data_IF_259665263577
#
_entry.id   IF_259665263577
#
_cell.length_a   1.000
_cell.length_b   1.000
_cell.length_c   1.000
_cell.angle_alpha   90.00
_cell.angle_beta   90.00
_cell.angle_gamma   90.00
#
_symmetry.space_group_name_H-M   'P 1'
#
loop_
_entity.id
_entity.type
_entity.pdbx_description
1 polymer ?
#
# COMPACT_ATOMS: atom_id res chain seq x y z
N UNK A 1 16.07 47.82 -36.03
CA UNK A 1 15.92 48.83 -34.98
C UNK A 1 16.47 48.51 -33.39
N UNK A 2 17.28 48.24 -33.56
CA UNK A 2 17.96 48.86 -32.33
C UNK A 2 18.33 48.70 -30.76
N UNK A 3 19.70 47.94 -30.60
CA UNK A 3 20.48 48.70 -30.75
C UNK A 3 21.68 47.40 -30.24
N UNK A 4 22.20 46.51 -31.19
CA UNK A 4 24.01 45.92 -31.32
C UNK A 4 24.64 46.89 -31.34
N UNK A 5 24.89 47.59 -30.27
CA UNK A 5 26.62 48.31 -30.19
C UNK A 5 27.13 48.07 -28.78
N UNK A 6 27.55 47.03 -29.09
CA UNK A 6 28.34 46.32 -28.25
C UNK A 6 29.94 47.13 -27.94
N UNK A 7 30.52 47.51 -27.03
CA UNK A 7 31.96 47.28 -26.88
C UNK A 7 32.97 48.33 -27.01
N UNK A 8 32.51 49.55 -27.54
CA UNK A 8 33.62 51.06 -27.33
C UNK A 8 33.67 52.01 -26.51
N UNK A 9 32.54 52.20 -25.34
CA UNK A 9 32.56 52.99 -25.04
C UNK A 9 33.51 52.72 -23.31
N UNK A 10 33.62 51.76 -22.95
CA UNK A 10 34.23 51.24 -21.71
C UNK A 10 35.46 51.39 -21.90
N UNK A 11 35.74 51.37 -23.66
CA UNK A 11 37.71 51.61 -23.24
C UNK A 11 38.40 53.24 -23.40
N UNK A 12 37.48 54.61 -23.35
CA UNK A 12 37.71 55.30 -23.62
C UNK A 12 38.33 56.38 -22.26
N UNK A 13 37.60 55.86 -20.91
CA UNK A 13 38.08 56.41 -19.84
C UNK A 13 39.43 55.97 -18.97
N UNK A 14 39.99 54.53 -19.35
CA UNK A 14 41.29 54.48 -19.74
C UNK A 14 42.24 54.99 -20.67
N UNK A 15 42.55 56.39 -19.44
CA UNK A 15 44.22 57.24 -20.10
C UNK A 15 43.18 58.57 -20.43
N UNK A 16 43.39 59.48 -20.03
CA UNK A 16 44.63 60.22 -19.65
C UNK A 16 43.93 61.16 -18.49
N UNK A 17 44.41 60.85 -17.27
CA UNK A 17 45.05 62.46 -16.82
C UNK A 17 45.79 61.25 -15.30
N UNK A 18 47.19 61.49 -15.38
CA UNK A 18 48.65 61.36 -14.11
C UNK A 18 48.21 62.45 -13.14
N UNK A 19 47.78 61.99 -12.59
CA UNK A 19 48.27 62.18 -11.05
C UNK A 19 47.34 62.23 -9.72
N UNK A 20 47.67 61.56 -8.64
CA UNK A 20 46.92 61.26 -7.18
C UNK A 20 46.34 59.94 -7.49
N UNK A 21 47.15 58.91 -6.34
CA UNK A 21 46.86 57.67 -6.26
C UNK A 21 45.38 57.40 -6.57
N UNK A 22 44.57 56.26 -7.43
CA UNK A 22 43.89 55.84 -6.86
C UNK A 22 44.14 54.59 -5.51
N UNK A 23 43.77 55.35 -4.45
CA UNK A 23 43.44 54.47 -3.32
C UNK A 23 42.75 53.35 -3.77
N UNK A 24 42.69 52.16 -3.33
CA UNK A 24 41.33 51.32 -3.52
C UNK A 24 40.77 51.41 -1.89
N UNK A 25 39.43 52.00 -2.48
CA UNK A 25 38.17 52.71 -1.40
C UNK A 25 37.89 51.31 -0.95
N UNK A 26 38.38 51.02 0.40
CA UNK A 26 38.35 50.26 1.44
C UNK A 26 36.93 51.30 1.62
N UNK A 27 35.71 49.92 1.46
CA UNK A 27 34.46 50.19 1.82
C UNK A 27 34.75 50.83 3.51
N UNK A 28 34.19 51.54 3.82
CA UNK A 28 34.25 51.70 5.51
C UNK A 28 33.81 50.48 6.37
N UNK A 29 33.38 50.21 7.38
CA UNK A 29 32.89 48.90 7.99
C UNK A 29 30.98 49.53 8.05
N UNK A 30 30.94 50.59 8.36
CA UNK A 30 29.14 51.43 8.03
C UNK A 30 29.02 50.84 6.58
N UNK A 31 29.84 51.07 5.98
CA UNK A 31 29.42 51.06 4.38
C UNK A 31 29.09 49.94 4.11
N UNK A 32 29.80 48.82 4.60
CA UNK A 32 29.69 47.22 4.56
C UNK A 32 28.45 46.56 5.36
N UNK A 33 28.37 47.76 6.15
CA UNK A 33 26.58 46.83 7.10
C UNK A 33 25.74 47.14 6.12
N UNK A 34 25.41 48.17 5.54
CA UNK A 34 24.62 48.94 5.12
C UNK A 34 24.33 47.66 3.46
N UNK A 35 25.39 47.23 3.21
CA UNK A 35 25.30 46.53 2.16
C UNK A 35 25.09 45.37 2.58
N UNK A 36 25.18 44.95 3.84
CA UNK A 36 24.88 43.60 4.46
C UNK A 36 23.27 43.56 4.58
N UNK A 37 22.88 44.91 5.50
CA UNK A 37 21.75 44.98 5.37
C UNK A 37 20.69 44.97 4.53
N UNK A 38 21.11 45.58 3.72
CA UNK A 38 20.35 45.53 1.66
C UNK A 38 20.51 44.22 1.72
N UNK A 39 21.68 43.50 1.51
CA UNK A 39 21.22 42.46 1.06
C UNK A 39 20.54 40.97 1.66
N UNK A 40 20.52 41.14 3.14
CA UNK A 40 19.33 40.75 3.75
C UNK A 40 18.36 41.04 3.78
N UNK A 41 17.61 42.20 3.61
CA UNK A 41 16.66 42.73 3.01
C UNK A 41 15.77 42.35 1.68
N UNK A 42 16.87 42.20 0.57
CA UNK A 42 16.40 41.34 -0.29
C UNK A 42 16.21 39.78 -0.76
N UNK A 43 17.13 39.48 0.40
CA UNK A 43 17.02 37.73 0.33
C UNK A 43 15.75 37.62 1.29
N UNK A 44 15.57 38.26 2.61
CA UNK A 44 13.98 38.48 3.20
C UNK A 44 12.99 38.29 1.97
N UNK A 45 13.01 39.57 1.46
CA UNK A 45 11.52 39.66 0.65
C UNK A 45 11.61 38.87 -0.55
N UNK A 46 12.60 38.15 -0.98
CA UNK A 46 12.26 36.93 -2.08
C UNK A 46 11.86 36.02 -1.27
N UNK A 47 11.92 35.77 -0.17
CA UNK A 47 11.25 34.31 0.02
C UNK A 47 9.57 34.54 0.43
N UNK A 48 9.53 35.25 0.70
CA UNK A 48 7.69 36.01 1.12
C UNK A 48 6.95 35.87 -0.30
N UNK A 49 7.88 36.03 -1.43
CA UNK A 49 7.11 35.40 -3.20
C UNK A 49 7.55 34.78 -3.86
N UNK A 50 8.06 33.69 -3.44
CA UNK A 50 7.89 32.48 -3.50
C UNK A 50 6.51 31.68 -3.85
N UNK A 51 5.82 31.57 -4.55
CA UNK A 51 4.98 30.68 -4.43
C UNK A 51 5.65 28.92 -3.91
N UNK A 52 4.92 29.06 -2.74
CA UNK A 52 5.02 27.55 -1.75
C UNK A 52 4.07 26.71 -2.86
N UNK A 53 5.06 25.86 -3.71
CA UNK A 53 4.64 24.67 -4.43
C UNK A 53 3.87 23.68 -3.15
N UNK A 54 2.55 23.74 -2.87
CA UNK A 54 2.42 22.32 -2.18
C UNK A 54 2.84 21.17 -2.47
N UNK A 55 3.86 20.76 -2.45
CA UNK A 55 4.43 18.96 -2.25
C UNK A 55 2.43 18.81 -2.09
N UNK A 56 1.73 17.67 -2.58
CA UNK A 56 0.61 17.35 -2.92
C UNK A 56 1.95 15.95 -2.38
N UNK A 57 2.23 15.39 -0.85
CA UNK A 57 2.84 13.97 -0.95
C UNK A 57 1.10 13.36 -1.21
N UNK A 58 1.22 12.33 -2.07
CA UNK A 58 0.43 11.10 -2.11
C UNK A 58 0.80 10.36 -1.42
N UNK A 59 0.95 10.54 -0.10
CA UNK A 59 0.78 9.71 0.90
C UNK A 59 -1.07 8.39 0.56
N UNK A 60 -0.42 7.40 0.64
CA UNK A 60 -1.66 6.25 0.19
C UNK A 60 -0.55 4.85 0.77
N UNK A 61 -1.63 3.45 1.37
CA UNK A 61 -1.67 2.07 1.61
C UNK A 61 -2.01 1.40 0.58
N UNK A 62 -1.41 0.08 0.73
CA UNK A 62 -2.07 -0.61 -0.24
C UNK A 62 -2.84 -2.01 1.09
N UNK A 63 -3.54 -2.50 0.64
CA UNK A 63 -4.37 -4.04 0.89
C UNK A 63 -5.06 -4.75 -0.02
N UNK A 64 -4.60 -5.84 0.28
CA UNK A 64 -6.09 -6.98 -0.03
C UNK A 64 -7.06 -7.25 0.49
N UNK A 65 -7.93 -7.07 -0.31
CA UNK A 65 -9.42 -7.57 -0.13
C UNK A 65 -9.98 -8.99 -0.84
N UNK A 66 -9.56 -9.97 0.03
CA UNK A 66 -9.57 -11.46 -0.12
C UNK A 66 -11.28 -11.62 -0.52
N UNK A 67 -11.91 -13.08 -1.29
CA UNK A 67 -13.30 -12.79 -1.46
C UNK A 67 -14.00 -11.84 -2.32
N UNK A 68 -13.16 -11.24 -2.71
CA UNK A 68 -13.86 -9.75 -3.34
C UNK A 68 -13.31 -9.09 -4.97
N UNK A 69 -14.11 -9.25 -6.11
CA UNK A 69 -13.29 -8.49 -7.34
C UNK A 69 -13.40 -7.17 -7.41
N UNK A 70 -13.23 -6.58 -6.08
CA UNK A 70 -12.84 -5.04 -6.56
C UNK A 70 -13.36 -4.39 -4.75
N UNK A 71 -12.72 -3.36 -4.93
CA UNK A 71 -12.16 -2.26 -3.25
C UNK A 71 -13.39 -1.70 -3.22
N UNK A 72 -14.14 -1.42 -1.70
CA UNK A 72 -14.99 -0.71 -1.13
C UNK A 72 -15.05 0.81 -1.94
N UNK A 73 -15.90 1.43 -1.92
CA UNK A 73 -16.25 2.74 -2.26
C UNK A 73 -15.03 3.62 -1.68
N UNK A 74 -14.84 4.70 -3.38
CA UNK A 74 -13.97 5.86 -2.84
C UNK A 74 -12.67 5.24 -2.36
N UNK A 75 -12.19 3.88 -2.97
CA UNK A 75 -10.71 3.34 -2.78
C UNK A 75 -10.31 2.70 -3.90
N UNK A 76 -9.24 3.27 -4.84
CA UNK A 76 -9.03 2.84 -5.95
C UNK A 76 -8.50 1.50 -5.96
N UNK A 77 -8.69 0.95 -6.71
CA UNK A 77 -8.14 -1.16 -7.35
C UNK A 77 -7.06 -0.69 -7.89
N UNK A 78 -6.06 -1.24 -7.70
CA UNK A 78 -4.86 -1.40 -7.80
C UNK A 78 -4.75 -2.34 -9.33
N UNK A 79 -4.68 -3.74 -8.98
CA UNK A 79 -5.75 -5.19 -9.50
C UNK A 79 -6.58 -5.83 -8.85
N UNK A 80 -7.18 -6.51 -9.77
CA UNK A 80 -8.12 -7.51 -9.55
C UNK A 80 -7.35 -8.88 -10.33
N UNK A 81 -7.70 -10.15 -9.56
CA UNK A 81 -7.05 -10.95 -9.39
C UNK A 81 -7.62 -12.57 -8.53
N UNK A 82 -7.21 -13.43 -8.37
CA UNK A 82 -7.65 -14.69 -8.01
C UNK A 82 -6.71 -14.79 -7.02
N UNK A 83 -6.95 -15.77 -5.76
CA UNK A 83 -6.01 -16.31 -4.70
C UNK A 83 -4.99 -17.39 -5.11
N UNK A 84 -3.63 -17.38 -5.20
CA UNK A 84 -3.27 -18.41 -5.28
C UNK A 84 -2.19 -18.56 -3.56
N UNK A 85 -1.40 -19.69 -3.51
CA UNK A 85 -0.50 -20.63 -2.44
C UNK A 85 -0.29 -21.25 -2.85
N UNK A 86 0.61 -22.28 -1.95
CA UNK A 86 1.42 -23.59 -2.14
C UNK A 86 0.00 -24.38 -1.65
N UNK A 87 -0.06 -25.52 -2.43
CA UNK A 87 -0.69 -26.80 -2.22
C UNK A 87 -0.92 -27.43 -1.21
N UNK A 88 -1.76 -27.67 -0.63
CA UNK A 88 -2.40 -28.41 1.43
C UNK A 88 -1.41 -29.17 2.08
N UNK A 89 -0.81 -30.27 0.78
CA UNK A 89 -0.03 -31.28 1.52
C UNK A 89 1.51 -30.60 0.97
N UNK A 90 1.85 -29.56 0.50
CA UNK A 90 2.92 -29.33 0.29
C UNK A 90 3.73 -28.98 1.71
N UNK A 91 4.79 -29.36 2.30
CA UNK A 91 5.90 -28.93 3.11
C UNK A 91 6.00 -27.21 2.90
N UNK A 92 6.35 -26.92 1.98
CA UNK A 92 7.47 -25.94 1.65
C UNK A 92 6.81 -24.81 0.43
N UNK A 93 8.05 -24.15 -0.21
CA UNK A 93 7.73 -23.04 -1.09
C UNK A 93 7.00 -21.99 -0.86
N UNK A 94 6.29 -22.35 0.33
CA UNK A 94 5.51 -20.26 0.86
C UNK A 94 4.66 -20.96 1.74
N UNK A 95 4.09 -19.75 2.68
CA UNK A 95 3.01 -20.18 3.42
C UNK A 95 2.18 -19.01 3.35
N UNK A 96 2.40 -18.01 3.04
CA UNK A 96 1.32 -17.00 2.43
C UNK A 96 0.09 -17.14 1.30
N UNK A 97 -0.72 -16.21 1.76
CA UNK A 97 -1.59 -16.69 0.35
C UNK A 97 -0.79 -15.39 -0.45
N UNK A 98 -1.46 -15.45 -2.04
CA UNK A 98 -1.11 -14.85 -3.74
C UNK A 98 -2.32 -13.81 -3.52
N UNK A 99 -2.15 -12.63 -3.70
CA UNK A 99 -3.22 -12.27 -4.71
C UNK A 99 -2.65 -12.45 -6.37
N UNK A 100 -2.77 -13.35 -7.37
CA UNK A 100 -2.32 -13.20 -8.71
C UNK A 100 -3.46 -12.56 -9.36
N UNK A 101 -2.75 -11.65 -10.23
CA UNK A 101 -3.59 -10.51 -11.32
C UNK A 101 -4.00 -11.38 -12.25
N UNK A 102 -5.27 -11.07 -12.88
CA UNK A 102 -6.04 -11.59 -14.05
C UNK A 102 -5.09 -11.69 -15.03
N UNK A 103 -4.57 -11.02 -15.32
CA UNK A 103 -3.35 -10.72 -16.44
C UNK A 103 -1.71 -10.58 -16.41
N UNK A 104 -1.48 -11.87 -16.09
CA UNK A 104 -0.11 -12.13 -15.53
C UNK A 104 0.29 -11.89 -16.60
N UNK A 105 1.99 -11.31 -16.27
CA UNK A 105 3.26 -11.76 -17.45
C UNK A 105 3.86 -13.35 -16.84
N UNK A 106 3.84 -13.66 -18.24
CA UNK A 106 4.55 -15.44 -18.37
C UNK A 106 6.04 -15.19 -18.12
N UNK A 107 6.62 -15.79 -17.37
CA UNK A 107 8.13 -16.60 -17.79
C UNK A 107 8.09 -17.63 -19.19
N UNK A 108 9.27 -18.26 -19.45
CA UNK A 108 8.91 -19.32 -19.92
C UNK A 108 8.72 -20.72 -19.12
N UNK A 109 8.12 -21.36 -19.92
CA UNK A 109 8.21 -23.20 -19.35
C UNK A 109 9.14 -23.31 -19.45
N UNK A 110 9.40 -24.25 -17.56
CA UNK A 110 10.19 -24.92 -17.06
C UNK A 110 9.91 -26.15 -16.82
N UNK A 111 10.59 -27.39 -17.57
CA UNK A 111 10.56 -29.22 -16.84
C UNK A 111 10.89 -29.38 -15.05
N UNK A 112 11.27 -28.61 -14.67
CA UNK A 112 12.10 -29.06 -13.36
C UNK A 112 10.93 -28.92 -12.28
N UNK A 113 11.20 -29.92 -11.11
CA UNK A 113 10.31 -30.28 -10.10
C UNK A 113 10.31 -28.86 -8.78
N UNK A 114 10.55 -27.84 -9.28
CA UNK A 114 10.49 -26.80 -8.12
C UNK A 114 9.06 -26.72 -7.28
N UNK A 115 8.83 -25.50 -6.50
CA UNK A 115 7.64 -25.03 -5.97
C UNK A 115 6.98 -24.65 -6.96
N UNK A 116 5.50 -24.88 -6.55
CA UNK A 116 4.66 -24.47 -7.89
C UNK A 116 3.64 -23.10 -6.81
N UNK A 117 2.74 -22.42 -7.47
CA UNK A 117 1.82 -21.60 -7.10
C UNK A 117 0.43 -22.46 -7.83
N UNK A 118 -0.75 -22.89 -6.32
CA UNK A 118 -1.79 -23.11 -7.02
C UNK A 118 -2.70 -22.04 -6.83
N UNK A 119 -3.95 -22.36 -7.66
CA UNK A 119 -5.43 -21.77 -7.51
C UNK A 119 -5.78 -22.08 -5.76
N UNK A 120 -6.28 -20.79 -5.10
CA UNK A 120 -7.02 -21.16 -4.15
C UNK A 120 -8.59 -21.10 -3.75
N UNK A 121 -8.78 -21.80 -2.73
CA UNK A 121 -10.62 -22.21 -2.93
C UNK A 121 -11.26 -22.56 -1.38
N UNK A 122 -11.90 -22.29 -1.58
CA UNK A 122 -12.92 -22.38 -0.42
C UNK A 122 -13.47 -24.10 0.18
N UNK A 123 -13.16 -24.18 1.38
CA UNK A 123 -13.18 -25.49 1.93
C UNK A 123 -14.69 -25.52 3.13
N UNK A 124 -15.72 -24.79 2.85
CA UNK A 124 -16.76 -24.39 3.19
C UNK A 124 -18.14 -25.54 3.08
N UNK A 125 -18.65 -25.88 4.00
CA UNK A 125 -19.85 -27.14 3.90
C UNK A 125 -20.72 -26.18 4.64
N UNK A 126 -22.46 -26.91 4.52
CA UNK A 126 -23.65 -26.47 5.57
C UNK A 126 -23.14 -26.82 7.33
N UNK A 127 -22.18 -27.64 7.61
CA UNK A 127 -21.64 -27.60 8.58
C UNK A 127 -20.86 -26.92 9.33
N UNK A 128 -19.77 -26.12 8.37
CA UNK A 128 -18.82 -25.34 8.92
C UNK A 128 -18.53 -24.08 8.12
N UNK A 129 -19.42 -23.70 7.72
CA UNK A 129 -19.74 -22.19 6.47
C UNK A 129 -19.81 -20.54 7.86
N UNK A 130 -18.82 -20.05 7.09
CA UNK A 130 -19.51 -19.13 8.53
C UNK A 130 -21.01 -18.33 8.16
N UNK A 131 -21.40 -17.92 9.10
CA UNK A 131 -23.11 -17.34 8.53
C UNK A 131 -23.28 -16.25 7.50
N UNK A 132 -24.32 -16.23 6.80
CA UNK A 132 -24.29 -15.80 5.74
C UNK A 132 -24.01 -16.28 4.52
N UNK A 133 -23.06 -17.23 4.25
CA UNK A 133 -22.42 -17.69 2.99
C UNK A 133 -23.04 -18.71 2.86
N UNK A 134 -23.02 -19.24 1.37
CA UNK A 134 -23.79 -19.97 0.26
C UNK A 134 -22.55 -21.48 0.59
N UNK A 135 -23.10 -22.72 0.94
CA UNK A 135 -22.46 -23.85 0.99
C UNK A 135 -22.23 -24.41 -0.54
N UNK A 136 -22.66 -23.89 -1.22
CA UNK A 136 -22.14 -24.17 -2.85
C UNK A 136 -21.02 -23.16 -3.14
N UNK A 137 -20.36 -22.16 -2.24
CA UNK A 137 -19.02 -21.88 -2.75
C UNK A 137 -17.57 -22.87 -2.11
N UNK A 138 -18.43 -23.89 -1.84
CA UNK A 138 -17.28 -25.06 -2.03
C UNK A 138 -16.65 -25.32 -3.26
N UNK A 139 -15.09 -25.59 -2.96
CA UNK A 139 -14.31 -25.76 -3.97
C UNK A 139 -14.76 -24.51 -5.07
N UNK A 140 -15.04 -23.60 -4.63
CA UNK A 140 -15.10 -22.46 -5.29
C UNK A 140 -13.84 -21.39 -5.30
N UNK A 141 -13.11 -21.10 -6.63
CA UNK A 141 -11.97 -20.17 -6.21
C UNK A 141 -12.27 -18.81 -5.88
N UNK A 142 -11.18 -18.52 -4.80
CA UNK A 142 -11.00 -17.32 -3.91
C UNK A 142 -10.85 -16.08 -4.72
N UNK A 143 -11.62 -15.07 -5.13
CA UNK A 143 -10.98 -14.17 -5.85
C UNK A 143 -10.30 -12.92 -4.97
N UNK A 144 -9.81 -12.07 -5.41
CA UNK A 144 -8.89 -11.20 -4.32
C UNK A 144 -8.77 -9.74 -5.46
N UNK A 145 -8.60 -8.77 -4.53
CA UNK A 145 -8.15 -6.94 -5.21
C UNK A 145 -7.33 -6.52 -4.41
N UNK A 146 -6.10 -6.28 -4.81
CA UNK A 146 -5.49 -5.13 -4.39
C UNK A 146 -5.97 -3.82 -4.08
N UNK A 147 -6.08 -3.13 -3.21
CA UNK A 147 -6.97 -1.44 -3.12
C UNK A 147 -5.28 -0.75 -2.48
N UNK A 148 -5.76 0.39 -3.08
CA UNK A 148 -5.17 1.63 -2.93
C UNK A 148 -6.11 2.24 -2.26
N UNK A 149 -5.27 2.76 -1.12
CA UNK A 149 -6.12 3.97 -0.03
C UNK A 149 -5.92 5.27 0.11
N UNK A 150 -5.56 6.13 -0.57
CA UNK A 150 -5.06 7.75 -0.80
C UNK A 150 -5.41 8.59 0.86
N UNK A 151 -4.22 8.98 1.49
CA UNK A 151 -4.50 10.20 2.21
C UNK A 151 -4.25 9.35 3.66
N UNK A 152 -3.75 8.29 3.25
CA UNK A 152 -3.56 6.92 4.75
C UNK A 152 -2.10 6.76 4.64
N UNK A 153 -1.52 6.38 5.63
CA UNK A 153 0.03 5.73 5.90
C UNK A 153 0.15 4.77 6.74
N UNK A 154 -0.78 4.26 7.22
CA UNK A 154 -0.89 2.35 7.90
C UNK A 154 -2.50 1.52 7.34
N UNK A 155 -1.76 0.63 7.11
CA UNK A 155 -2.63 -0.69 7.24
C UNK A 155 -2.46 -1.70 8.75
N UNK A 156 -3.71 -1.83 8.88
CA UNK A 156 -3.86 -3.41 10.32
C UNK A 156 -4.76 -4.24 9.80
N UNK A 157 -4.38 -5.19 10.08
CA UNK A 157 -6.01 -6.10 10.11
C UNK A 157 -5.82 -6.58 11.69
N UNK A 158 -7.15 -6.60 11.92
CA UNK A 158 -7.35 -6.81 13.75
C UNK A 158 -8.13 -7.90 13.75
N UNK A 159 -7.82 -9.38 14.31
CA UNK A 159 -8.53 -10.72 14.46
C UNK A 159 -9.33 -10.55 15.46
N UNK A 160 -10.68 -10.94 15.76
CA UNK A 160 -11.08 -11.38 16.19
C UNK A 160 -12.22 -10.23 16.33
N UNK A 161 -12.53 -8.89 15.57
CA UNK A 161 -13.33 -7.64 15.39
C UNK A 161 -13.71 -7.51 14.23
N UNK A 162 -15.13 -6.89 14.52
CA UNK A 162 -15.70 -6.96 12.72
C UNK A 162 -15.42 -5.25 12.78
N UNK A 163 -15.40 -4.32 13.71
CA UNK A 163 -15.45 -3.20 13.47
C UNK A 163 -13.59 -2.53 14.18
N UNK A 164 -12.65 -1.32 13.56
CA UNK A 164 -11.50 -0.67 13.90
C UNK A 164 -11.89 0.15 15.35
N UNK A 165 -10.60 0.58 16.13
CA UNK A 165 -10.73 0.80 17.06
C UNK A 165 -10.82 2.18 16.89
N UNK A 166 -10.98 3.67 17.83
CA UNK A 166 -10.89 4.92 17.60
C UNK A 166 -10.01 5.39 16.88
N UNK A 167 -10.60 6.13 15.74
CA UNK A 167 -9.03 6.97 15.23
C UNK A 167 -8.78 6.02 13.71
N UNK A 168 -9.40 4.77 13.90
CA UNK A 168 -8.86 4.14 12.28
C UNK A 168 -10.19 4.07 11.72
N UNK A 169 -10.11 4.01 10.42
CA UNK A 169 -11.29 3.31 9.33
C UNK A 169 -11.29 2.61 8.69
N UNK A 170 -12.22 1.55 8.98
CA UNK A 170 -12.76 0.26 8.20
C UNK A 170 -12.68 0.59 6.74
N UNK A 171 -11.87 0.12 6.37
CA UNK A 171 -11.95 -0.73 4.94
C UNK A 171 -12.50 -2.04 4.21
N UNK A 172 -12.55 -2.88 5.13
CA UNK A 172 -13.87 -4.11 5.07
C UNK A 172 -13.29 -4.81 6.28
N UNK A 173 -14.49 -5.77 7.02
CA UNK A 173 -14.39 -6.79 7.74
C UNK A 173 -15.12 -8.34 6.85
N UNK A 174 -14.78 -9.04 7.65
CA UNK A 174 -14.84 -10.66 7.51
C UNK A 174 -14.57 -11.44 8.24
N UNK A 175 -13.96 -12.82 7.89
CA UNK A 175 -14.21 -13.98 8.55
C UNK A 175 -12.53 -14.44 8.76
N UNK A 176 -11.88 -14.59 9.40
CA UNK A 176 -10.49 -15.17 9.81
C UNK A 176 -10.46 -16.21 9.26
N UNK A 177 -9.60 -16.61 8.06
CA UNK A 177 -9.63 -18.11 7.51
C UNK A 177 -7.77 -18.07 7.13
N UNK A 178 -8.01 -19.58 7.59
CA UNK A 178 -6.55 -20.13 7.19
C UNK A 178 -6.60 -21.47 6.83
N UNK A 179 -5.47 -22.48 6.42
CA UNK A 179 -5.60 -23.53 6.09
C UNK A 179 -6.11 -24.41 7.25
N UNK A 180 -6.75 -25.92 6.47
CA UNK A 180 -7.09 -26.94 8.20
C UNK A 180 -5.95 -27.34 9.03
N UNK A 181 -6.39 -27.61 10.38
CA UNK A 181 -5.18 -27.80 11.30
C UNK A 181 -4.53 -29.23 10.99
N UNK A 182 -4.93 -29.78 10.13
CA UNK A 182 -4.24 -31.46 9.94
C UNK A 182 -3.15 -31.34 8.75
N UNK A 183 -3.22 -29.89 7.86
CA UNK A 183 -2.81 -29.42 6.31
C UNK A 183 -1.57 -28.53 7.11
N UNK A 184 -0.53 -28.47 5.88
CA UNK A 184 0.58 -27.46 6.07
C UNK A 184 0.14 -26.29 6.51
N UNK A 185 0.83 -25.92 6.99
CA UNK A 185 0.53 -24.31 7.69
C UNK A 185 0.52 -23.41 6.64
N UNK A 186 -0.46 -22.06 6.62
CA UNK A 186 -0.71 -21.15 5.91
C UNK A 186 -0.82 -19.78 7.26
N UNK A 187 -0.59 -18.51 6.44
CA UNK A 187 -0.94 -17.62 7.07
C UNK A 187 -2.59 -17.31 7.36
N UNK A 188 -3.16 -16.36 7.69
CA UNK A 188 -4.05 -15.71 8.13
C UNK A 188 -4.64 -14.70 7.22
N UNK A 189 -5.97 -15.19 6.43
CA UNK A 189 -6.29 -13.99 5.49
C UNK A 189 -7.53 -13.63 6.23
N UNK A 190 -8.18 -12.30 6.23
CA UNK A 190 -9.23 -11.50 6.08
C UNK A 190 -10.13 -11.68 5.11
N UNK A 191 -11.26 -12.58 4.98
CA UNK A 191 -12.39 -12.68 3.54
C UNK A 191 -13.62 -12.01 3.97
N UNK A 192 -13.83 -11.29 3.27
CA UNK A 192 -14.85 -10.02 3.46
C UNK A 192 -15.83 -11.02 3.51
N UNK A 193 -17.33 -10.25 4.42
CA UNK A 193 -17.77 -10.81 4.76
C UNK A 193 -19.08 -11.14 4.17
N UNK A 194 -19.04 -10.44 3.23
CA UNK A 194 -20.03 -10.53 1.57
C UNK A 194 -19.16 -11.60 0.25
N UNK A 195 -18.40 -12.61 0.69
CA UNK A 195 -17.64 -12.98 -0.13
C UNK A 195 -17.97 -13.32 -1.26
N UNK A 196 -17.70 -13.77 -2.58
CA UNK A 196 -18.38 -14.20 -3.62
C UNK A 196 -17.02 -15.32 -4.19
N UNK A 197 -17.25 -15.85 -5.38
CA UNK A 197 -16.15 -16.85 -6.27
C UNK A 197 -15.93 -16.30 -7.46
N UNK A 198 -14.79 -17.18 -8.40
CA UNK A 198 -14.84 -17.16 -9.49
C UNK A 198 -15.64 -18.08 -9.87
N UNK A 199 -16.17 -17.47 -11.60
CA UNK A 199 -16.76 -18.29 -12.48
C UNK A 199 -16.69 -19.73 -12.77
N UNK A 200 -15.20 -20.12 -12.88
CA UNK A 200 -14.21 -20.40 -13.44
C UNK A 200 -14.19 -21.93 -13.95
N UNK A 201 -14.28 -22.30 -12.35
CA UNK A 201 -14.15 -24.00 -12.38
C UNK A 201 -14.93 -24.60 -11.23
N UNK A 202 -15.29 -26.01 -11.23
CA UNK A 202 -16.10 -26.35 -9.73
C UNK A 202 -15.50 -27.66 -9.19
N UNK A 203 -14.34 -27.49 -9.80
CA UNK A 203 -13.37 -28.93 -9.19
C UNK A 203 -12.57 -29.25 -7.80
N UNK A 204 -12.66 -29.71 -7.39
CA UNK A 204 -11.43 -29.79 -6.12
C UNK A 204 -10.12 -30.17 -6.80
N UNK A 205 -9.24 -29.19 -6.42
CA UNK A 205 -8.02 -28.94 -7.17
C UNK A 205 -7.40 -28.73 -5.98
N UNK A 206 -7.77 -28.89 -5.05
CA UNK A 206 -7.28 -29.12 -3.43
C UNK A 206 -5.65 -27.75 -3.18
N UNK A 207 -5.79 -26.55 -4.41
CA UNK A 207 -4.46 -25.82 -3.69
C UNK A 207 -4.30 -24.88 -2.52
N UNK A 208 -4.53 -23.97 -2.73
CA UNK A 208 -4.43 -22.80 -1.37
C UNK A 208 -5.79 -22.66 -0.55
N UNK A 209 -6.31 -23.74 0.02
CA UNK A 209 -7.22 -23.62 0.95
C UNK A 209 -8.08 -23.00 1.53
N UNK A 210 -9.40 -22.50 1.90
CA UNK A 210 -9.47 -21.52 3.51
C UNK A 210 -10.16 -22.18 3.66
N UNK A 211 -10.02 -22.50 5.02
CA UNK A 211 -11.48 -22.79 6.28
C UNK A 211 -11.52 -21.73 7.08
N UNK A 212 -12.63 -21.56 7.36
CA UNK A 212 -13.28 -20.69 8.97
C UNK A 212 -12.62 -21.14 9.98
N UNK A 213 -11.82 -20.27 10.64
CA UNK A 213 -11.16 -20.47 11.96
C UNK A 213 -12.36 -20.28 12.94
N UNK A 214 -12.12 -21.45 13.91
CA UNK A 214 -12.91 -21.09 15.21
C UNK A 214 -11.87 -21.06 16.52
N UNK A 215 -12.52 -20.32 17.27
CA UNK A 215 -11.60 -20.02 19.32
C UNK A 215 -11.57 -21.67 19.98
N UNK A 216 -10.47 -21.81 20.25
CA UNK A 216 -10.30 -22.70 21.50
C UNK A 216 -10.22 -22.72 22.51
N UNK A 217 -10.46 -22.54 23.79
CA UNK A 217 -10.53 -21.75 24.94
C UNK A 217 -9.38 -22.94 25.43
N UNK A 218 -8.39 -22.01 26.19
CA UNK A 218 -7.58 -22.97 27.28
C UNK A 218 -6.63 -21.85 27.59
N UNK A 219 -5.39 -21.86 27.14
CA UNK A 219 -4.68 -20.58 27.27
C UNK A 219 -5.45 -19.15 26.26
N UNK A 220 -6.13 -19.42 25.66
CA UNK A 220 -7.22 -18.33 25.10
C UNK A 220 -8.19 -17.86 26.14
N UNK A 221 -8.10 -17.11 26.53
CA UNK A 221 -9.07 -16.80 27.75
C UNK A 221 -10.61 -16.64 27.56
N UNK A 222 -11.61 -17.57 28.31
CA UNK A 222 -13.08 -16.93 28.24
C UNK A 222 -13.97 -17.41 29.10
N UNK A 223 -14.39 -15.62 29.19
CA UNK A 223 -14.27 -14.62 28.48
C UNK A 223 -12.63 -14.06 28.11
N UNK A 224 -12.84 -13.06 27.48
CA UNK A 224 -13.86 -12.79 26.49
C UNK A 224 -14.08 -13.25 25.25
N UNK A 225 -13.74 -14.14 24.75
CA UNK A 225 -13.55 -15.15 23.54
C UNK A 225 -14.80 -16.04 23.80
N UNK A 226 -15.15 -16.76 22.99
CA UNK A 226 -16.28 -17.82 23.07
C UNK A 226 -16.26 -19.15 22.61
N UNK A 227 -15.88 -20.40 23.44
CA UNK A 227 -15.34 -21.63 22.67
C UNK A 227 -15.95 -21.76 21.15
N UNK A 228 -15.28 -22.51 20.81
CA UNK A 228 -15.84 -22.96 19.20
C UNK A 228 -16.68 -21.38 18.40
N UNK A 229 -16.32 -20.62 18.21
CA UNK A 229 -17.22 -19.72 17.76
C UNK A 229 -15.88 -19.22 16.68
N UNK A 230 -16.84 -18.47 14.78
CA UNK A 230 -16.20 -18.18 14.39
C UNK A 230 -14.95 -16.28 14.77
N UNK A 231 -14.34 -16.83 14.27
CA UNK A 231 -13.04 -15.48 14.30
C UNK A 231 -13.71 -14.71 13.27
N UNK A 232 -13.94 -13.57 13.73
CA UNK A 232 -13.94 -12.16 12.62
C UNK A 232 -13.11 -11.84 12.29
N UNK A 233 -12.55 -10.29 11.95
CA UNK A 233 -11.65 -9.82 11.36
C UNK A 233 -12.34 -8.78 10.86
N UNK A 234 -10.75 -7.16 10.80
CA UNK A 234 -11.33 -6.00 10.41
C UNK A 234 -10.02 -5.79 9.59
N UNK A 235 -10.20 -4.98 8.49
CA UNK A 235 -8.93 -4.42 7.66
C UNK A 235 -9.18 -3.32 8.24
N UNK A 236 -8.25 -2.28 8.08
CA UNK A 236 -8.03 -0.61 8.84
C UNK A 236 -7.21 -0.22 8.05
N UNK A 237 -7.51 0.89 8.51
CA UNK A 237 -6.55 2.03 7.82
C UNK A 237 -6.35 3.28 8.73
N UNK A 238 -5.19 4.18 8.66
CA UNK A 238 -5.07 5.29 9.56
C UNK A 238 -4.49 6.69 8.42
#
# INVERSE_FOLDING_TARGET
MCMRYASLLIASVVLVLRSHECRDSVLSESDQSMLDMMKNYLITSRKDECPQERKTTHTGVTYIRWGKKGCPEGVDIVYTGQVGGNQYTHSGGGVNYLCLPNDPENGEHQPYGNPQVYGGEYEISSGNRPSGWSPSMHNKEVPCAVCYQKRRSTVLMIPGRKSCYKGWNSEYNGYLMSDHYTHYKKDFACVDRKAGTLDNSSGSEDGALFYPLRTSCGSLRCPPYTNAADVFCVVCTK
#
